data_IF_119319463125
#
_entry.id   IF_119319463125
#
_cell.length_a   1.000
_cell.length_b   1.000
_cell.length_c   1.000
_cell.angle_alpha   90.00
_cell.angle_beta   90.00
_cell.angle_gamma   90.00
#
_symmetry.space_group_name_H-M   'P 1'
#
loop_
_entity.id
_entity.type
_entity.pdbx_description
1 polymer ?
#
# COMPACT_ATOMS: atom_id res chain seq x y z
N UNK A 1 8.89 -7.43 15.99
CA UNK A 1 7.86 -7.51 14.96
C UNK A 1 7.15 -6.49 15.07
N UNK A 2 6.82 -5.73 13.71
CA UNK A 2 5.59 -4.92 13.29
C UNK A 2 4.36 -5.20 14.04
N UNK A 3 3.67 -4.27 14.83
CA UNK A 3 2.61 -4.53 14.47
C UNK A 3 1.64 -4.32 13.65
N UNK A 4 0.52 -4.29 13.76
CA UNK A 4 -0.72 -3.50 12.52
C UNK A 4 -0.78 -2.37 12.12
N UNK A 5 -0.55 -1.55 13.60
CA UNK A 5 -0.94 0.33 12.84
C UNK A 5 1.17 0.27 12.30
N UNK A 6 2.07 -0.40 12.31
CA UNK A 6 3.32 -0.12 11.73
C UNK A 6 3.46 -0.52 10.41
N UNK A 7 2.03 -1.75 10.23
CA UNK A 7 2.38 -2.58 8.79
C UNK A 7 1.60 -1.84 8.06
N UNK A 8 0.48 -1.00 8.58
CA UNK A 8 -0.09 0.42 7.84
C UNK A 8 0.87 1.44 7.45
N UNK A 9 1.86 2.08 8.39
CA UNK A 9 2.50 2.71 7.65
C UNK A 9 3.91 2.44 6.85
N UNK A 10 4.16 1.20 6.99
CA UNK A 10 5.16 0.66 6.34
C UNK A 10 4.25 0.26 4.61
N UNK A 11 3.04 0.21 5.13
CA UNK A 11 2.52 -0.14 3.09
C UNK A 11 2.22 1.15 3.12
N UNK A 12 2.14 2.37 3.37
CA UNK A 12 2.13 3.20 2.91
C UNK A 12 3.76 3.62 2.29
N UNK A 13 4.72 3.82 2.65
CA UNK A 13 6.04 3.83 2.77
C UNK A 13 6.04 3.35 1.33
N UNK A 14 6.05 1.99 1.29
CA UNK A 14 6.14 1.15 -0.25
C UNK A 14 5.47 1.42 -1.72
N UNK A 15 4.29 2.33 -1.24
CA UNK A 15 3.21 2.90 -1.91
C UNK A 15 4.14 3.85 -2.47
N UNK A 16 4.92 4.70 -1.84
CA UNK A 16 5.72 6.52 -1.97
C UNK A 16 6.91 6.25 -2.53
N UNK A 17 7.59 5.04 -2.11
CA UNK A 17 8.58 5.05 -2.55
C UNK A 17 8.94 3.99 -4.10
N UNK A 18 9.44 5.32 -4.82
CA UNK A 18 9.57 5.56 -6.58
C UNK A 18 10.92 4.47 -6.83
N UNK A 19 11.83 4.15 -5.93
CA UNK A 19 13.05 3.62 -6.26
C UNK A 19 12.87 2.08 -6.22
N UNK A 20 12.75 1.11 -7.30
CA UNK A 20 12.27 -0.30 -7.26
C UNK A 20 12.76 -1.29 -5.88
N UNK A 21 14.96 -0.75 -6.16
CA UNK A 21 15.30 -1.60 -5.76
C UNK A 21 14.85 -1.07 -4.22
N UNK A 22 14.45 -0.20 -3.57
CA UNK A 22 14.52 -0.16 -2.16
C UNK A 22 12.76 -0.21 -1.61
N UNK A 23 12.17 0.06 -2.91
CA UNK A 23 10.36 -0.82 -2.69
C UNK A 23 10.90 -2.34 -2.39
N UNK A 24 11.66 -2.84 -3.47
CA UNK A 24 11.33 -4.11 -3.09
C UNK A 24 11.74 -4.69 -1.70
N UNK A 25 12.76 -4.28 -1.27
CA UNK A 25 13.73 -4.46 0.36
C UNK A 25 12.77 -4.32 1.23
N UNK A 26 12.11 -3.31 0.76
CA UNK A 26 10.96 -2.57 1.88
C UNK A 26 9.44 -3.99 2.00
N UNK A 27 9.43 -4.20 0.71
CA UNK A 27 7.97 -5.57 0.60
C UNK A 27 8.78 -6.91 1.10
N UNK A 28 9.51 -6.87 1.25
CA UNK A 28 10.50 -8.12 1.49
C UNK A 28 10.25 -8.02 2.94
N UNK A 29 10.01 -7.05 3.50
CA UNK A 29 10.25 -7.34 5.01
C UNK A 29 8.55 -7.50 5.48
N UNK A 30 7.92 -6.72 4.69
CA UNK A 30 6.52 -6.42 5.55
C UNK A 30 5.38 -7.58 4.85
N UNK A 31 5.79 -8.16 3.72
CA UNK A 31 4.65 -8.92 2.89
C UNK A 31 5.04 -10.83 2.86
N UNK A 32 4.00 -11.27 2.94
CA UNK A 32 4.48 -12.56 2.29
C UNK A 32 4.97 -12.66 1.30
N UNK A 33 5.53 -14.19 0.84
CA UNK A 33 5.85 -14.08 -0.60
C UNK A 33 4.64 -14.24 -1.76
N UNK A 34 3.76 -15.08 -1.33
CA UNK A 34 2.52 -15.27 -1.91
C UNK A 34 1.14 -14.29 -1.74
N UNK A 35 1.65 -12.79 -1.46
CA UNK A 35 1.11 -11.70 -1.00
C UNK A 35 -0.09 -11.34 -2.25
N UNK A 36 -1.18 -11.05 -2.11
CA UNK A 36 -2.35 -10.52 -3.10
C UNK A 36 -2.51 -8.94 -3.19
N UNK A 37 -2.49 -8.43 -4.24
CA UNK A 37 -2.65 -6.90 -4.30
C UNK A 37 -3.66 -6.92 -5.57
N UNK A 38 -5.09 -6.24 -4.61
CA UNK A 38 -6.31 -6.13 -5.35
C UNK A 38 -6.22 -4.76 -5.24
N UNK A 39 -6.84 -3.93 -6.79
CA UNK A 39 -7.39 -2.58 -6.93
C UNK A 39 -8.32 -2.64 -7.74
N UNK A 40 -9.15 -2.12 -7.98
CA UNK A 40 -9.82 -1.76 -9.08
C UNK A 40 -9.97 -2.55 -10.68
N UNK A 41 -8.11 -2.44 -10.78
CA UNK A 41 -7.80 -2.51 -12.14
C UNK A 41 -7.17 -3.80 -12.57
N UNK A 42 -6.77 -4.19 -11.22
CA UNK A 42 -5.57 -5.43 -11.38
C UNK A 42 -5.95 -6.29 -9.94
N UNK A 43 -5.56 -7.66 -10.02
CA UNK A 43 -5.46 -8.37 -8.82
C UNK A 43 -3.52 -9.24 -9.60
N UNK A 44 -2.73 -8.84 -9.01
CA UNK A 44 -1.63 -9.83 -8.99
C UNK A 44 -1.31 -10.30 -7.20
N UNK A 45 -0.63 -11.11 -7.82
CA UNK A 45 0.22 -12.30 -6.57
C UNK A 45 1.56 -12.20 -6.72
N UNK A 46 1.88 -11.89 -5.41
CA UNK A 46 3.15 -12.10 -5.30
C UNK A 46 4.45 -10.70 -5.13
N UNK A 47 5.44 -10.65 -4.46
CA UNK A 47 6.87 -9.47 -4.14
C UNK A 47 6.45 -8.80 -5.11
N UNK A 48 7.17 -9.49 -6.15
CA UNK A 48 7.82 -8.85 -7.56
C UNK A 48 6.55 -7.87 -8.56
N UNK A 49 5.24 -8.71 -8.79
CA UNK A 49 4.39 -8.26 -9.47
C UNK A 49 3.57 -7.54 -8.44
N UNK A 50 3.50 -6.92 -7.20
CA UNK A 50 2.75 -6.31 -6.42
C UNK A 50 3.35 -5.11 -6.64
N UNK A 51 5.38 -5.22 -6.45
CA UNK A 51 6.37 -3.89 -7.05
C UNK A 51 6.28 -3.19 -8.61
N UNK A 52 5.77 -4.35 -9.47
CA UNK A 52 5.72 -3.82 -11.04
C UNK A 52 4.22 -2.68 -11.01
N UNK A 53 3.00 -3.63 -10.53
CA UNK A 53 1.85 -2.80 -9.98
C UNK A 53 2.16 -1.42 -9.64
N UNK A 54 2.93 -1.68 -8.17
CA UNK A 54 2.99 0.26 -7.98
C UNK A 54 3.72 0.90 -8.88
N UNK A 55 4.70 0.87 -9.70
CA UNK A 55 5.47 1.40 -10.48
C UNK A 55 4.41 1.49 -11.58
N UNK A 56 3.43 0.99 -12.03
CA UNK A 56 2.29 1.36 -12.99
C UNK A 56 2.26 2.75 -12.68
N UNK A 57 1.16 2.41 -11.32
CA UNK A 57 0.46 3.33 -10.83
C UNK A 57 1.81 4.53 -10.43
N UNK A 58 2.67 4.49 -10.40
CA UNK A 58 3.48 5.80 -9.95
C UNK A 58 3.86 6.28 -11.51
N UNK A 59 4.15 5.27 -12.28
CA UNK A 59 4.68 5.55 -13.78
C UNK A 59 3.32 6.82 -14.30
N UNK A 60 2.21 6.10 -13.76
CA UNK A 60 0.97 6.77 -14.51
C UNK A 60 0.18 7.98 -13.57
N UNK A 61 0.93 8.48 -12.78
CA UNK A 61 0.49 10.03 -11.83
C UNK A 61 1.78 11.03 -12.02
N UNK A 62 1.66 12.49 -11.42
CA UNK A 62 2.25 13.18 -11.83
C UNK A 62 3.75 13.11 -10.76
N UNK A 63 4.45 13.36 -11.29
CA UNK A 63 5.52 13.25 -10.53
C UNK A 63 5.95 14.07 -8.80
N UNK A 64 4.72 14.89 -8.56
CA UNK A 64 4.73 15.71 -7.82
C UNK A 64 3.55 15.34 -6.74
N UNK A 65 2.91 13.91 -7.37
CA UNK A 65 2.01 13.40 -6.66
C UNK A 65 2.39 12.41 -5.36
N UNK A 66 1.69 12.98 -4.15
CA UNK A 66 2.43 12.10 -2.81
C UNK A 66 1.22 11.22 -2.07
N UNK A 67 1.40 10.14 -1.59
CA UNK A 67 0.46 9.42 -0.55
C UNK A 67 0.62 9.95 0.50
N UNK A 68 -0.25 10.35 1.10
CA UNK A 68 -0.18 11.05 2.66
C UNK A 68 -1.54 9.85 3.34
N UNK A 69 -1.34 10.02 4.36
CA UNK A 69 -2.93 9.25 5.44
C UNK A 69 -3.63 10.47 5.78
N UNK A 70 -4.94 10.19 5.31
CA UNK A 70 -6.53 11.26 5.48
C UNK A 70 -6.98 10.34 6.64
N UNK A 71 -6.70 10.49 7.93
CA UNK A 71 -7.53 9.52 8.90
C UNK A 71 -6.47 8.35 9.53
N UNK A 72 -7.46 8.30 10.85
CA UNK A 72 -6.83 7.50 11.80
C UNK A 72 -6.34 5.99 11.25
N UNK A 73 -5.80 5.27 11.40
CA UNK A 73 -5.81 3.86 11.61
C UNK A 73 -6.81 3.17 11.92
N UNK A 74 -6.98 2.15 11.68
CA UNK A 74 -8.32 0.97 11.90
C UNK A 74 -7.17 -0.50 12.17
N UNK A 75 -7.39 -0.83 13.62
CA UNK A 75 -6.47 -2.42 13.14
C UNK A 75 -7.68 -3.35 14.38
N UNK A 76 -7.53 -4.39 13.76
CA UNK A 76 -8.33 -5.54 13.98
C UNK A 76 -7.14 -6.73 14.46
N UNK A 77 -7.63 -8.16 14.56
CA UNK A 77 -6.90 -9.11 15.21
C UNK A 77 -5.94 -9.63 13.63
N UNK A 78 -6.82 -9.44 12.51
CA UNK A 78 -6.23 -10.15 11.41
C UNK A 78 -6.53 -9.25 10.39
N UNK A 79 -6.72 -8.18 10.69
CA UNK A 79 -7.45 -6.95 9.57
C UNK A 79 -6.87 -5.84 10.00
N UNK A 80 -6.41 -4.77 9.00
CA UNK A 80 -6.33 -3.33 9.22
C UNK A 80 -6.12 -2.37 8.06
N UNK A 81 -6.99 -0.98 8.22
CA UNK A 81 -7.36 -0.26 7.15
C UNK A 81 -6.56 1.12 7.65
N UNK A 82 -5.71 1.54 6.48
CA UNK A 82 -5.94 2.90 6.31
C UNK A 82 -6.51 3.92 5.57
N UNK A 83 -7.16 5.04 5.46
CA UNK A 83 -7.59 5.66 5.05
C UNK A 83 -6.31 7.20 4.43
N UNK A 84 -6.30 7.36 3.09
CA UNK A 84 -4.97 7.44 2.57
C UNK A 84 -5.60 8.65 0.90
N UNK A 85 -4.90 9.73 1.12
CA UNK A 85 -5.10 10.37 0.27
C UNK A 85 -3.74 10.57 -1.08
N UNK A 86 -3.88 10.90 -2.16
CA UNK A 86 -3.13 11.12 -3.07
C UNK A 86 -3.20 12.14 -4.14
N UNK A 87 -2.18 12.84 -4.45
CA UNK A 87 -1.85 14.23 -5.22
C UNK A 87 -0.89 14.82 -4.80
N UNK A 88 -0.99 15.93 -5.53
CA UNK A 88 0.27 17.44 -4.78
C UNK A 88 0.20 17.45 -3.38
N UNK A 89 1.09 17.74 -2.35
CA UNK A 89 0.87 18.17 -1.00
C UNK A 89 0.17 19.15 -1.06
N UNK A 90 -0.90 18.82 0.20
CA UNK A 90 -1.51 19.52 0.39
C UNK A 90 -2.99 19.74 -0.60
N UNK A 91 -3.06 18.79 -1.79
CA UNK A 91 -4.36 19.43 -2.58
C UNK A 91 -4.42 17.93 -3.50
N UNK A 92 -5.22 17.21 -2.36
CA UNK A 92 -5.20 15.82 -2.68
C UNK A 92 -6.48 15.63 -4.03
N UNK A 93 -6.42 14.94 -4.85
CA UNK A 93 -7.05 14.29 -5.71
C UNK A 93 -7.80 13.24 -6.20
N UNK A 94 -7.18 11.99 -5.78
CA UNK A 94 -7.86 10.98 -5.20
C UNK A 94 -7.31 10.64 -3.60
N UNK A 95 -8.82 10.15 -3.17
CA UNK A 95 -8.81 9.43 -1.79
C UNK A 95 -9.17 8.10 -1.79
N UNK A 96 -8.80 7.05 -1.15
CA UNK A 96 -9.12 6.08 -0.44
C UNK A 96 -8.86 5.15 0.43
N UNK A 97 -8.81 3.95 0.36
CA UNK A 97 -8.77 3.34 1.76
C UNK A 97 -7.62 2.02 1.36
N UNK A 98 -6.53 1.82 2.24
CA UNK A 98 -5.78 0.16 2.07
C UNK A 98 -6.34 -0.57 2.84
N UNK A 99 -6.91 -1.54 3.20
CA UNK A 99 -7.47 -2.50 3.23
C UNK A 99 -6.50 -3.96 3.64
N UNK A 100 -5.56 -3.81 4.83
CA UNK A 100 -4.68 -5.17 4.70
C UNK A 100 -5.33 -6.38 5.69
N UNK A 101 -5.03 -7.65 4.84
CA UNK A 101 -5.14 -8.76 5.49
C UNK A 101 -3.80 -9.44 6.37
N UNK A 102 -3.57 -9.75 7.32
CA UNK A 102 -1.92 -10.24 8.07
C UNK A 102 -2.61 -11.90 8.64
N UNK A 103 -1.06 -12.37 7.68
CA UNK A 103 -1.24 -13.80 8.39
C UNK A 103 0.56 -14.04 8.86
N UNK A 104 0.21 -14.42 10.33
CA UNK A 104 1.53 -14.63 10.28
C UNK A 104 2.56 -13.40 11.29
N UNK A 105 1.82 -12.02 11.65
CA UNK A 105 2.48 -10.74 11.89
C UNK A 105 3.41 -10.20 10.64
N UNK A 106 2.77 -10.64 9.14
CA UNK A 106 3.10 -10.20 7.85
C UNK A 106 1.68 -9.67 7.31
N UNK A 107 1.96 -8.85 6.11
CA UNK A 107 0.99 -8.88 4.91
C UNK A 107 0.79 -9.87 4.22
N UNK A 108 -0.53 -10.36 4.12
CA UNK A 108 -1.30 -11.17 3.00
C UNK A 108 -1.52 -10.36 1.92
N UNK A 109 -2.68 -9.37 2.21
CA UNK A 109 -3.54 -9.49 1.23
C UNK A 109 -3.48 -8.07 1.30
N UNK A 110 -3.54 -7.41 0.33
CA UNK A 110 -3.59 -5.48 -0.03
C UNK A 110 -5.23 -5.96 -0.29
N UNK A 111 -5.87 -5.19 -0.20
CA UNK A 111 -7.20 -4.53 -0.93
C UNK A 111 -6.87 -2.52 -0.97
N UNK A 112 -6.79 -2.31 -2.18
CA UNK A 112 -6.95 -1.00 -2.32
C UNK A 112 -8.11 -0.35 -3.29
N UNK A 113 -8.89 0.72 -2.12
CA UNK A 113 -10.14 0.89 -2.48
C UNK A 113 -10.55 2.39 -2.53
N UNK A 114 -10.66 3.28 -3.94
CA UNK A 114 -10.75 4.23 -4.17
C UNK A 114 -12.43 4.89 -3.89
N UNK A 115 -12.51 5.82 -3.39
CA UNK A 115 -13.29 6.74 -3.34
C UNK A 115 -14.37 7.26 -4.30
N UNK A 116 -15.60 6.73 -4.92
CA UNK A 116 -16.66 6.85 -5.79
C UNK A 116 -17.02 8.84 -5.70
#
# INVERSE_FOLDING_TARGET
MPDAAELLHMNLHVFSERDPEKRRAAIDQAYVEDLRFLDSEAHVIGRQAFSDRLQQILDGAPPDFVIEEDGPAYVGPDTAAQPWRFGPPGNPVIRGMDVLTLREGMVSVVRGLVAS
#
